data_IF_692438494603
#
_entry.id   IF_692438494603
#
_cell.length_a   1.000
_cell.length_b   1.000
_cell.length_c   1.000
_cell.angle_alpha   90.00
_cell.angle_beta   90.00
_cell.angle_gamma   90.00
#
_symmetry.space_group_name_H-M   'P 1'
#
loop_
_entity.id
_entity.type
_entity.pdbx_description
1 polymer ?
#
# COMPACT_ATOMS: atom_id res chain seq x y z
N UNK A 1 -3.22 -7.10 -9.14
CA UNK A 1 -2.93 -5.97 -7.86
C UNK A 1 -4.58 -5.39 -7.84
N UNK A 2 -4.80 -4.56 -7.04
CA UNK A 2 -5.98 -3.65 -6.57
C UNK A 2 -5.42 -2.03 -7.25
N UNK A 3 -4.10 -2.10 -7.45
CA UNK A 3 -3.86 -0.62 -7.83
C UNK A 3 -3.12 -1.08 -9.46
N UNK A 4 -3.60 0.15 -10.19
CA UNK A 4 -2.60 0.11 -11.69
C UNK A 4 -1.85 0.85 -11.19
N UNK A 5 -1.62 1.80 -10.62
CA UNK A 5 0.03 2.56 -10.34
C UNK A 5 0.86 1.50 -10.22
N UNK A 6 1.03 0.83 -9.18
CA UNK A 6 1.93 0.08 -9.04
C UNK A 6 2.34 -1.29 -10.56
N UNK A 7 1.81 -0.96 -11.30
CA UNK A 7 2.06 -1.58 -12.65
C UNK A 7 3.66 -1.40 -13.19
N UNK A 8 4.45 0.19 -12.94
CA UNK A 8 5.77 0.47 -13.08
C UNK A 8 6.74 -0.23 -12.22
N UNK A 9 6.58 -0.21 -10.50
CA UNK A 9 7.58 -1.68 -9.79
C UNK A 9 7.19 -2.90 -10.52
N UNK A 10 6.24 -3.54 -11.12
CA UNK A 10 5.69 -4.85 -11.35
C UNK A 10 6.85 -4.62 -12.69
N UNK A 11 6.62 -4.15 -13.54
CA UNK A 11 7.48 -3.91 -14.78
C UNK A 11 8.91 -3.72 -14.78
N UNK A 12 9.58 -2.62 -13.72
CA UNK A 12 10.77 -2.80 -13.11
C UNK A 12 11.67 -4.06 -12.84
N UNK A 13 10.59 -4.88 -11.72
CA UNK A 13 11.06 -6.24 -11.80
C UNK A 13 11.28 -7.37 -12.47
N UNK A 14 10.02 -6.75 -13.70
CA UNK A 14 10.31 -8.03 -14.67
C UNK A 14 11.22 -7.76 -15.50
N UNK A 15 12.38 -6.33 -15.91
CA UNK A 15 13.10 -5.54 -16.37
C UNK A 15 14.46 -6.33 -15.75
N UNK A 16 14.62 -5.83 -14.04
CA UNK A 16 16.02 -6.52 -13.23
C UNK A 16 16.14 -8.01 -13.49
N UNK A 17 14.86 -9.04 -13.05
CA UNK A 17 15.33 -9.97 -12.55
C UNK A 17 14.46 -11.04 -14.08
N UNK A 18 13.85 -10.97 -14.95
CA UNK A 18 13.49 -11.61 -15.50
C UNK A 18 13.53 -11.59 -17.07
N UNK A 19 13.81 -10.18 -17.93
CA UNK A 19 14.03 -9.85 -19.32
C UNK A 19 15.28 -10.34 -19.72
N UNK A 20 16.02 -10.35 -19.09
CA UNK A 20 17.46 -11.12 -19.92
C UNK A 20 17.52 -12.99 -20.55
N UNK A 21 16.32 -13.13 -19.61
CA UNK A 21 15.85 -14.31 -20.30
C UNK A 21 15.43 -14.12 -21.59
N UNK A 22 15.36 -14.17 -22.92
CA UNK A 22 14.94 -13.79 -23.91
C UNK A 22 13.58 -14.06 -24.24
N UNK A 23 13.05 -15.69 -23.96
CA UNK A 23 12.11 -15.85 -24.31
C UNK A 23 10.89 -15.38 -23.67
N UNK A 24 10.60 -14.57 -22.16
CA UNK A 24 9.63 -13.94 -22.09
C UNK A 24 9.66 -12.62 -22.37
N UNK A 25 8.26 -12.64 -22.78
CA UNK A 25 7.45 -10.84 -22.98
C UNK A 25 6.45 -10.02 -21.84
N UNK A 26 6.63 -9.24 -21.58
CA UNK A 26 5.52 -8.45 -20.39
C UNK A 26 4.25 -7.98 -21.29
N UNK A 27 3.21 -8.59 -20.91
CA UNK A 27 1.97 -7.98 -21.74
C UNK A 27 1.15 -7.57 -20.98
N UNK A 28 0.94 -6.17 -21.02
CA UNK A 28 -0.38 -5.14 -20.64
C UNK A 28 -0.94 -4.11 -21.29
N UNK A 29 -2.13 -4.00 -21.14
CA UNK A 29 -2.59 -2.22 -22.01
C UNK A 29 -2.97 -1.26 -20.61
N UNK A 30 -2.50 -1.47 -19.56
CA UNK A 30 -2.37 -0.54 -18.08
C UNK A 30 -2.28 0.73 -18.78
N UNK A 31 -2.78 1.70 -18.30
CA UNK A 31 -2.56 3.79 -18.90
C UNK A 31 -1.04 3.53 -18.49
N UNK A 32 -0.62 3.38 -17.23
CA UNK A 32 0.78 3.60 -16.87
C UNK A 32 1.90 3.38 -17.21
N UNK A 33 1.42 2.19 -18.31
CA UNK A 33 2.90 1.67 -18.85
C UNK A 33 3.13 1.98 -20.58
N UNK A 34 2.24 2.74 -20.74
CA UNK A 34 2.02 2.72 -22.06
C UNK A 34 3.72 3.52 -22.95
N UNK A 35 4.19 4.02 -21.79
CA UNK A 35 5.74 4.38 -22.62
C UNK A 35 6.41 3.63 -22.13
N UNK A 36 6.39 2.34 -22.03
CA UNK A 36 7.14 1.16 -21.50
C UNK A 36 7.60 -0.18 -22.25
N UNK A 37 8.41 -0.51 -22.44
CA UNK A 37 8.74 -1.71 -23.42
C UNK A 37 7.73 -3.01 -23.18
N UNK A 38 6.20 -2.63 -23.27
CA UNK A 38 5.55 -3.71 -22.74
C UNK A 38 4.80 -3.99 -23.87
N UNK A 39 4.08 -5.41 -24.42
CA UNK A 39 3.10 -5.61 -25.67
C UNK A 39 1.81 -5.68 -25.19
N UNK A 40 0.80 -5.32 -26.37
CA UNK A 40 -0.33 -5.66 -26.27
C UNK A 40 -0.34 -7.51 -26.38
N UNK A 41 -1.43 -8.10 -26.00
CA UNK A 41 -1.78 -9.25 -26.46
C UNK A 41 -1.43 -9.97 -28.00
N UNK A 42 -1.98 -8.47 -28.93
CA UNK A 42 -1.86 -8.82 -30.38
C UNK A 42 -0.28 -9.04 -30.74
N UNK A 43 0.05 -7.84 -30.37
CA UNK A 43 1.42 -7.64 -30.93
C UNK A 43 2.65 -9.05 -30.07
N UNK A 44 1.97 -9.44 -28.66
CA UNK A 44 2.74 -10.57 -28.63
C UNK A 44 2.74 -12.41 -29.59
N UNK A 45 1.20 -12.29 -30.00
CA UNK A 45 1.14 -13.16 -30.76
C UNK A 45 1.85 -12.99 -32.34
N UNK A 46 2.21 -11.43 -32.50
CA UNK A 46 2.85 -11.59 -33.21
C UNK A 46 3.93 -11.70 -33.54
N UNK A 47 4.36 -11.59 -32.39
CA UNK A 47 5.85 -11.76 -32.00
C UNK A 47 6.37 -13.46 -32.27
N UNK A 48 5.15 -14.11 -31.16
CA UNK A 48 5.13 -15.85 -31.15
C UNK A 48 5.50 -16.30 -32.41
N UNK A 49 4.62 -16.02 -33.38
CA UNK A 49 4.39 -16.26 -35.14
C UNK A 49 5.93 -16.57 -35.38
N UNK A 50 6.46 -15.15 -35.57
CA UNK A 50 7.97 -15.04 -36.10
C UNK A 50 8.87 -16.01 -35.16
N UNK A 51 8.88 -16.59 -33.63
CA UNK A 51 9.73 -17.26 -33.41
C UNK A 51 9.74 -18.80 -33.58
N UNK A 52 8.35 -19.21 -33.66
CA UNK A 52 7.86 -19.99 -34.02
C UNK A 52 8.26 -21.08 -35.23
N UNK A 53 8.48 -20.27 -36.19
CA UNK A 53 9.17 -20.88 -37.42
C UNK A 53 10.78 -21.06 -37.21
N UNK A 54 11.22 -20.45 -35.78
CA UNK A 54 12.85 -21.12 -35.33
C UNK A 54 12.15 -21.84 -34.64
N UNK A 55 11.48 -22.71 -34.23
CA UNK A 55 11.47 -24.09 -33.04
C UNK A 55 11.31 -23.46 -31.58
N UNK A 56 11.29 -21.94 -31.46
CA UNK A 56 11.27 -20.80 -30.34
C UNK A 56 9.79 -20.86 -29.77
N UNK A 57 9.63 -20.89 -28.43
CA UNK A 57 8.31 -20.39 -27.80
C UNK A 57 8.67 -19.38 -26.88
N UNK A 58 7.84 -18.38 -27.19
CA UNK A 58 7.48 -17.00 -25.95
C UNK A 58 7.11 -17.45 -24.96
N UNK A 59 6.85 -17.01 -23.89
CA UNK A 59 6.72 -17.24 -22.31
C UNK A 59 6.03 -15.69 -21.81
N UNK A 60 4.81 -15.59 -21.41
CA UNK A 60 4.02 -14.58 -21.29
C UNK A 60 3.93 -14.32 -19.92
N UNK A 61 4.09 -12.81 -19.40
CA UNK A 61 4.16 -12.46 -17.89
C UNK A 61 2.97 -11.40 -18.25
N UNK A 62 1.73 -11.72 -17.93
CA UNK A 62 0.69 -10.57 -18.18
C UNK A 62 0.29 -9.91 -16.52
N UNK A 63 0.38 -8.59 -16.63
CA UNK A 63 -0.20 -7.53 -15.57
C UNK A 63 -1.78 -6.90 -15.83
N UNK A 64 -2.56 -7.13 -14.81
CA UNK A 64 -3.77 -6.65 -15.12
C UNK A 64 -4.02 -6.01 -13.76
N UNK A 65 -4.63 -4.92 -13.59
CA UNK A 65 -5.64 -4.65 -12.66
C UNK A 65 -6.63 -5.35 -12.28
N UNK A 66 -7.35 -5.14 -11.18
CA UNK A 66 -8.34 -5.92 -10.68
C UNK A 66 -10.01 -4.83 -10.92
N UNK A 67 -9.45 -3.99 -11.30
CA UNK A 67 -10.62 -3.09 -12.21
C UNK A 67 -10.45 -3.44 -13.36
N UNK A 68 -9.84 -3.80 -13.97
CA UNK A 68 -9.61 -4.59 -15.48
C UNK A 68 -10.18 -5.94 -15.50
N UNK A 69 -10.34 -6.83 -14.92
CA UNK A 69 -10.41 -7.83 -14.59
C UNK A 69 -12.15 -7.69 -14.07
N UNK A 70 -12.48 -7.30 -13.27
CA UNK A 70 -13.99 -6.62 -12.65
C UNK A 70 -15.07 -6.34 -13.99
N UNK A 71 -14.44 -5.52 -14.09
CA UNK A 71 -15.30 -4.74 -15.60
C UNK A 71 -15.45 -5.80 -16.75
N UNK A 72 -14.84 -6.85 -16.92
CA UNK A 72 -15.07 -7.89 -18.27
C UNK A 72 -15.98 -8.54 -18.31
N UNK A 73 -16.62 -8.76 -19.00
CA UNK A 73 -18.14 -9.78 -19.14
C UNK A 73 -17.36 -11.24 -18.91
N UNK A 74 -16.27 -11.47 -18.88
CA UNK A 74 -15.82 -13.11 -18.71
C UNK A 74 -15.25 -13.22 -16.87
N UNK A 75 -15.13 -12.17 -16.25
CA UNK A 75 -15.59 -12.13 -14.90
C UNK A 75 -16.21 -11.56 -14.38
N UNK A 76 -17.54 -11.42 -15.06
CA UNK A 76 -18.31 -11.24 -14.19
C UNK A 76 -18.91 -9.56 -14.21
N UNK A 77 -18.25 -8.74 -15.36
CA UNK A 77 -18.52 -7.15 -15.36
C UNK A 77 -19.56 -7.47 -16.96
N UNK A 78 -19.42 -5.97 -17.54
CA UNK A 78 -20.26 -5.96 -18.13
C UNK A 78 -19.44 -5.65 -20.09
N UNK A 79 -18.04 -4.94 -20.15
CA UNK A 79 -16.90 -4.85 -21.34
C UNK A 79 -16.43 -5.83 -21.59
N UNK A 80 -16.86 -6.01 -23.14
CA UNK A 80 -15.78 -7.38 -23.87
C UNK A 80 -14.64 -7.36 -23.93
N UNK A 81 -13.90 -7.14 -22.99
CA UNK A 81 -12.38 -7.36 -22.80
C UNK A 81 -11.95 -8.62 -21.76
N UNK A 82 -10.75 -9.19 -22.14
CA UNK A 82 -9.69 -9.90 -21.51
C UNK A 82 -10.50 -11.26 -21.62
N UNK A 83 -11.17 -11.18 -23.03
CA UNK A 83 -11.25 -13.30 -23.23
C UNK A 83 -10.56 -13.93 -23.03
N UNK A 84 -9.12 -13.67 -24.05
CA UNK A 84 -7.84 -14.51 -23.50
C UNK A 84 -7.74 -14.80 -22.39
N UNK A 85 -7.66 -13.85 -21.70
CA UNK A 85 -7.07 -14.34 -20.09
C UNK A 85 -7.92 -15.41 -19.14
N UNK A 86 -9.46 -15.83 -19.64
CA UNK A 86 -10.02 -16.65 -19.34
C UNK A 86 -9.98 -18.17 -20.21
N UNK A 87 -9.41 -17.63 -21.09
CA UNK A 87 -9.37 -18.85 -22.36
C UNK A 87 -7.93 -19.74 -22.13
N UNK A 88 -6.72 -18.73 -21.58
CA UNK A 88 -5.40 -19.07 -21.38
C UNK A 88 -5.70 -20.65 -20.45
N UNK A 89 -4.32 -21.73 -20.10
CA UNK A 89 -4.23 -22.12 -18.86
C UNK A 89 -2.78 -21.50 -18.86
N UNK A 90 -2.88 -20.76 -17.64
CA UNK A 90 -1.88 -20.09 -16.69
C UNK A 90 -0.95 -21.18 -15.66
N UNK A 91 0.11 -20.98 -15.87
CA UNK A 91 1.20 -22.17 -15.08
C UNK A 91 0.52 -21.37 -13.28
N UNK A 92 0.95 -20.01 -13.27
CA UNK A 92 0.76 -19.09 -11.73
C UNK A 92 0.05 -17.84 -12.04
N UNK A 93 -0.99 -17.89 -11.05
CA UNK A 93 -1.29 -16.44 -10.86
C UNK A 93 -1.29 -15.92 -9.81
N UNK A 94 -0.08 -14.82 -9.89
CA UNK A 94 -0.27 -13.70 -8.71
C UNK A 94 -1.10 -12.81 -8.31
N UNK A 95 -1.71 -13.24 -6.91
CA UNK A 95 -2.36 -12.25 -6.46
C UNK A 95 -1.63 -11.22 -5.50
N UNK A 96 -1.48 -9.82 -5.59
CA UNK A 96 -0.87 -8.80 -5.33
C UNK A 96 -1.55 -7.49 -4.06
N UNK A 97 -1.29 -7.46 -3.25
CA UNK A 97 -2.31 -6.89 -1.91
C UNK A 97 -3.89 -7.70 -2.26
N UNK A 98 -3.51 -9.32 -1.68
CA UNK A 98 -4.71 -10.19 -1.49
C UNK A 98 -4.73 -9.80 -0.13
N UNK A 99 -5.23 -8.74 0.59
CA UNK A 99 -6.51 -8.36 1.85
C UNK A 99 -6.87 -7.41 1.16
N UNK A 100 -6.58 -6.52 0.25
CA UNK A 100 -7.44 -5.08 -0.26
C UNK A 100 -8.06 -5.82 -1.74
N UNK A 101 -9.99 -5.97 -1.12
CA UNK A 101 -11.05 -6.35 -2.37
C UNK A 101 -10.84 -7.81 -2.71
N UNK A 102 -10.17 -8.52 -2.23
CA UNK A 102 -10.07 -9.82 -2.98
C UNK A 102 -11.02 -10.44 -1.89
N UNK A 103 -11.70 -10.15 -0.73
CA UNK A 103 -12.41 -10.76 0.27
C UNK A 103 -14.19 -10.94 -0.38
N UNK A 104 -14.28 -10.19 -1.34
CA UNK A 104 -16.08 -9.99 -2.09
C UNK A 104 -15.86 -11.03 -2.74
N UNK A 105 -17.29 -11.61 -2.38
CA UNK A 105 -17.68 -13.30 -2.89
C UNK A 105 -17.62 -12.41 -5.10
N UNK A 106 -17.90 -11.42 -5.08
CA UNK A 106 -17.39 -10.96 -6.65
C UNK A 106 -16.05 -11.43 -7.16
N UNK A 107 -14.87 -11.11 -6.55
CA UNK A 107 -13.31 -11.33 -6.61
C UNK A 107 -13.03 -12.73 -6.52
N UNK A 108 -13.22 -13.31 -5.75
CA UNK A 108 -13.28 -14.88 -6.11
C UNK A 108 -13.93 -15.66 -6.99
N UNK A 109 -15.31 -15.29 -6.83
CA UNK A 109 -15.57 -15.83 -8.61
C UNK A 109 -14.84 -15.60 -9.40
N UNK A 110 -14.49 -14.01 -9.68
CA UNK A 110 -13.59 -13.60 -11.07
C UNK A 110 -12.03 -14.57 -10.88
N UNK A 111 -11.54 -14.74 -10.01
CA UNK A 111 -10.63 -15.25 -10.03
C UNK A 111 -10.35 -17.01 -10.23
N UNK A 112 -11.77 -17.36 -9.91
CA UNK A 112 -11.76 -18.91 -9.88
C UNK A 112 -11.89 -19.07 -11.29
N UNK A 113 -12.11 -18.17 -12.40
CA UNK A 113 -12.54 -17.91 -14.13
C UNK A 113 -11.07 -18.04 -14.48
N UNK A 114 -9.98 -17.74 -14.12
CA UNK A 114 -8.27 -18.04 -14.70
C UNK A 114 -8.49 -19.23 -14.32
N UNK A 115 -8.71 -20.31 -15.35
CA UNK A 115 -7.64 -21.78 -15.30
C UNK A 115 -5.83 -21.25 -14.96
N UNK A 116 -5.88 -22.08 -14.10
CA UNK A 116 -4.65 -22.10 -13.43
C UNK A 116 -3.63 -22.88 -12.76
N UNK A 117 -2.62 -23.55 -12.60
CA UNK A 117 -1.72 -24.63 -12.09
C UNK A 117 -1.47 -24.20 -10.82
N UNK A 118 -1.06 -22.72 -10.67
CA UNK A 118 -0.54 -22.51 -8.88
C UNK A 118 -0.94 -20.67 -8.96
N UNK A 119 -1.27 -20.96 -7.66
CA UNK A 119 -1.69 -19.77 -7.34
C UNK A 119 -1.15 -19.23 -5.75
N UNK A 120 -0.19 -17.42 -5.72
CA UNK A 120 0.34 -17.05 -5.30
C UNK A 120 0.08 -15.93 -4.48
N UNK A 121 -0.69 -15.75 -3.33
CA UNK A 121 -1.25 -14.44 -2.57
C UNK A 121 0.18 -14.30 -1.57
N UNK A 122 0.26 -12.20 -2.00
CA UNK A 122 1.08 -11.52 -1.71
C UNK A 122 0.39 -10.19 -0.83
N UNK A 123 0.56 -10.40 0.71
CA UNK A 123 0.11 -9.70 1.39
C UNK A 123 1.13 -8.68 2.38
N UNK A 124 1.36 -7.73 2.33
CA UNK A 124 2.09 -6.89 3.74
C UNK A 124 0.87 -7.33 5.45
N UNK A 125 -0.15 -7.74 4.76
CA UNK A 125 -0.97 -7.67 6.01
C UNK A 125 -2.35 -8.74 6.11
N UNK A 126 -2.00 -9.61 5.97
CA UNK A 126 -2.74 -11.16 5.90
C UNK A 126 -3.76 -11.57 6.95
N UNK A 127 -3.61 -10.94 7.63
CA UNK A 127 -4.37 -11.26 9.34
C UNK A 127 -5.29 -11.88 8.91
N UNK A 128 -6.28 -11.07 8.27
CA UNK A 128 -7.79 -11.89 8.10
C UNK A 128 -7.20 -13.56 7.50
N UNK A 129 -6.89 -13.34 6.57
CA UNK A 129 -6.92 -14.73 5.64
C UNK A 129 -6.23 -15.66 6.71
N UNK A 130 -4.86 -15.77 7.31
CA UNK A 130 -4.82 -16.63 8.01
C UNK A 130 -5.89 -16.66 9.18
N UNK A 131 -6.13 -15.94 10.04
CA UNK A 131 -7.36 -16.31 10.86
C UNK A 131 -8.52 -16.73 10.68
N UNK A 132 -8.98 -16.69 9.03
CA UNK A 132 -9.73 -17.39 8.66
C UNK A 132 -9.37 -18.89 8.35
N UNK A 133 -8.11 -19.12 8.56
CA UNK A 133 -7.54 -20.59 8.22
C UNK A 133 -7.72 -20.90 6.57
N UNK A 134 -7.57 -19.94 5.53
CA UNK A 134 -7.83 -20.24 4.59
C UNK A 134 -6.62 -21.17 3.64
N UNK A 135 -5.53 -21.03 4.32
CA UNK A 135 -4.08 -21.91 4.07
C UNK A 135 -3.32 -22.58 5.14
N UNK A 136 -3.03 -23.58 4.52
CA UNK A 136 -2.61 -24.34 5.45
C UNK A 136 -1.39 -23.86 6.14
N UNK A 137 -0.97 -24.51 7.06
CA UNK A 137 0.15 -23.77 7.60
C UNK A 137 1.35 -24.16 6.83
N UNK A 138 1.73 -24.91 6.11
CA UNK A 138 2.93 -25.40 5.11
C UNK A 138 2.97 -24.61 4.01
N UNK A 139 1.63 -24.13 3.85
CA UNK A 139 1.48 -22.77 2.31
C UNK A 139 1.79 -21.36 2.98
N UNK A 140 2.17 -21.18 3.72
CA UNK A 140 2.21 -19.67 4.58
C UNK A 140 4.12 -19.60 4.48
N UNK A 141 5.06 -18.76 3.80
CA UNK A 141 5.81 -18.48 4.01
C UNK A 141 5.28 -16.84 4.60
N UNK A 142 6.61 -16.61 5.71
CA UNK A 142 6.07 -15.21 6.23
C UNK A 142 7.45 -14.35 6.22
N UNK A 143 7.55 -13.43 6.45
CA UNK A 143 8.58 -12.73 6.71
C UNK A 143 8.09 -11.39 7.33
N UNK A 144 8.65 -11.39 8.61
CA UNK A 144 8.17 -9.72 9.26
C UNK A 144 9.46 -8.62 9.38
N UNK A 145 9.18 -7.82 9.84
CA UNK A 145 9.88 -6.64 10.38
C UNK A 145 11.22 -7.02 11.42
N UNK A 146 10.74 -8.05 12.10
CA UNK A 146 11.31 -8.82 13.08
C UNK A 146 12.42 -9.57 12.08
N UNK A 147 12.02 -10.30 11.68
CA UNK A 147 13.00 -11.27 10.84
C UNK A 147 14.28 -10.46 10.32
N UNK A 148 13.08 -9.28 9.35
CA UNK A 148 14.42 -8.56 8.60
C UNK A 148 15.55 -8.07 9.34
N UNK A 149 14.80 -7.15 10.43
CA UNK A 149 16.07 -6.37 11.58
C UNK A 149 17.19 -7.67 11.86
N UNK A 150 16.22 -8.80 12.53
CA UNK A 150 17.48 -9.92 13.06
C UNK A 150 18.42 -10.38 11.89
N UNK A 151 18.07 -10.87 11.07
CA UNK A 151 18.60 -10.54 9.90
C UNK A 151 19.47 -10.16 9.33
N UNK A 152 19.38 -8.67 9.33
CA UNK A 152 20.63 -7.27 9.43
C UNK A 152 21.62 -7.67 10.35
N UNK A 153 21.16 -7.71 11.64
CA UNK A 153 22.16 -8.08 13.18
C UNK A 153 23.05 -8.99 12.81
N UNK A 154 22.59 -9.89 12.28
CA UNK A 154 23.34 -11.48 12.23
C UNK A 154 23.65 -11.58 11.15
N UNK A 155 23.85 -10.90 9.72
CA UNK A 155 24.37 -11.21 8.81
C UNK A 155 26.11 -11.47 9.06
N UNK A 156 26.33 -12.67 8.57
CA UNK A 156 27.74 -13.27 8.70
C UNK A 156 28.57 -13.43 7.59
N UNK A 157 28.09 -13.31 6.74
CA UNK A 157 28.08 -14.05 4.78
C UNK A 157 29.02 -13.08 4.58
N UNK A 158 30.29 -13.24 3.83
CA UNK A 158 31.25 -12.88 3.03
C UNK A 158 30.85 -11.46 2.05
N UNK A 159 29.53 -12.01 1.64
CA UNK A 159 28.95 -10.75 0.83
C UNK A 159 28.20 -9.85 1.23
N UNK A 160 27.94 -8.90 0.89
CA UNK A 160 26.88 -7.74 1.05
C UNK A 160 26.01 -7.68 1.59
N UNK A 161 25.86 -7.07 2.84
CA UNK A 161 24.59 -7.56 3.95
C UNK A 161 23.24 -6.88 2.93
N UNK A 162 22.70 -7.40 2.21
CA UNK A 162 21.59 -7.04 1.60
C UNK A 162 20.35 -6.07 2.44
N UNK A 163 20.21 -6.11 3.94
CA UNK A 163 19.37 -5.14 4.62
C UNK A 163 19.85 -4.07 5.53
N UNK A 164 21.40 -4.15 4.90
CA UNK A 164 22.63 -3.06 5.88
C UNK A 164 21.54 -1.41 5.93
N UNK A 165 21.13 -1.38 4.36
CA UNK A 165 20.46 -0.11 4.36
C UNK A 165 18.69 -0.03 4.87
N UNK A 166 18.12 -0.96 5.22
CA UNK A 166 16.84 -0.65 5.50
C UNK A 166 16.84 -0.09 7.39
N UNK A 167 15.93 0.41 6.87
CA UNK A 167 15.91 1.34 8.50
C UNK A 167 15.37 0.77 9.11
N UNK A 168 15.60 0.97 10.87
CA UNK A 168 14.73 0.49 12.22
C UNK A 168 13.54 1.37 12.06
N UNK A 169 12.72 0.64 12.44
CA UNK A 169 11.45 1.69 13.16
C UNK A 169 10.86 1.67 13.94
N UNK A 170 11.12 2.68 14.80
CA UNK A 170 10.64 3.33 16.58
C UNK A 170 9.15 3.84 16.39
N UNK A 171 8.28 3.04 17.19
CA UNK A 171 7.05 3.38 17.44
C UNK A 171 7.06 4.46 19.05
N UNK A 172 6.79 5.21 18.72
CA UNK A 172 5.97 6.16 19.97
C UNK A 172 4.54 6.65 20.22
N UNK A 173 4.39 6.06 21.26
CA UNK A 173 2.96 6.65 21.53
C UNK A 173 2.76 7.77 22.05
N UNK A 174 2.02 8.78 21.44
CA UNK A 174 1.56 10.01 22.42
C UNK A 174 0.61 10.26 23.31
N UNK A 175 0.91 10.37 24.41
CA UNK A 175 -0.84 10.71 25.40
C UNK A 175 -1.20 12.17 25.26
N UNK A 176 -2.11 12.01 24.47
CA UNK A 176 -2.48 13.37 24.51
C UNK A 176 -2.95 14.36 26.16
N UNK A 177 -2.99 15.59 26.17
CA UNK A 177 -2.95 16.11 27.83
C UNK A 177 -4.34 15.96 27.88
N UNK A 178 -4.89 15.63 29.06
CA UNK A 178 -6.10 15.20 29.73
C UNK A 178 -6.76 16.73 29.44
N UNK A 179 -6.06 18.15 29.06
CA UNK A 179 -6.71 19.26 29.11
C UNK A 179 -7.32 19.24 27.55
N UNK A 180 -6.34 18.69 27.12
CA UNK A 180 -7.36 18.97 25.24
C UNK A 180 -7.71 17.73 25.01
N UNK A 181 -8.21 16.68 25.48
CA UNK A 181 -9.41 15.36 26.08
C UNK A 181 -10.52 16.16 26.41
N UNK A 182 -10.45 17.04 27.70
CA UNK A 182 -11.67 17.72 28.10
C UNK A 182 -11.92 18.43 27.55
N UNK A 183 -11.50 19.22 26.64
CA UNK A 183 -12.09 20.47 25.54
C UNK A 183 -12.62 20.17 24.57
N UNK A 184 -12.07 19.36 24.07
CA UNK A 184 -12.82 18.55 22.51
C UNK A 184 -13.98 17.79 23.39
N UNK A 185 -14.04 16.88 24.13
CA UNK A 185 -15.08 16.46 25.36
C UNK A 185 -16.40 17.52 25.53
N UNK A 186 -15.81 18.19 25.98
CA UNK A 186 -16.76 19.77 26.45
C UNK A 186 -18.03 20.06 25.23
N UNK A 187 -17.19 19.81 24.06
CA UNK A 187 -17.88 20.37 22.92
C UNK A 187 -19.01 19.62 22.71
N UNK A 188 -19.18 18.28 22.67
CA UNK A 188 -20.00 17.18 22.44
C UNK A 188 -21.26 17.54 23.64
N UNK A 189 -22.18 18.01 23.54
CA UNK A 189 -23.11 17.81 24.84
C UNK A 189 -23.89 16.34 24.12
N UNK A 190 -23.70 15.45 25.69
CA UNK A 190 -24.42 14.53 25.14
C UNK A 190 -25.38 14.20 26.09
N UNK A 191 -26.29 13.86 25.85
CA UNK A 191 -27.51 13.48 27.26
C UNK A 191 -27.27 12.71 28.33
N UNK A 192 -27.57 13.52 29.15
CA UNK A 192 -27.36 12.56 30.90
C UNK A 192 -27.25 11.03 30.68
N UNK A 193 -27.57 10.34 29.91
CA UNK A 193 -28.13 9.04 30.36
C UNK A 193 -26.82 7.46 29.60
N UNK A 194 -26.16 8.01 29.15
CA UNK A 194 -25.38 7.04 28.45
C UNK A 194 -23.56 7.04 29.15
N UNK A 195 -23.13 6.80 30.38
CA UNK A 195 -21.83 6.43 30.59
C UNK A 195 -21.11 6.26 29.60
N UNK A 196 -20.47 6.02 28.82
CA UNK A 196 -19.45 5.49 27.78
C UNK A 196 -18.44 6.02 27.81
N UNK A 197 -17.73 5.06 28.08
CA UNK A 197 -16.02 5.38 28.47
C UNK A 197 -16.09 6.23 26.87
N UNK A 198 -15.33 7.90 27.05
CA UNK A 198 -15.25 9.00 25.97
C UNK A 198 -13.53 8.43 25.56
N UNK A 199 -13.86 7.85 24.06
CA UNK A 199 -12.85 7.59 23.22
C UNK A 199 -12.86 9.11 22.76
N UNK A 200 -11.28 9.60 22.75
CA UNK A 200 -10.50 10.84 22.02
C UNK A 200 -11.03 10.66 20.42
N UNK A 201 -11.74 11.59 19.86
CA UNK A 201 -11.65 11.63 18.73
C UNK A 201 -10.97 12.47 17.61
N UNK A 202 -10.37 11.94 17.06
CA UNK A 202 -8.85 12.44 16.27
C UNK A 202 -9.83 13.15 14.79
N UNK A 203 -10.94 12.79 14.43
CA UNK A 203 -11.45 13.62 13.49
C UNK A 203 -12.07 14.64 13.75
N UNK A 204 -12.78 14.60 14.92
CA UNK A 204 -13.51 16.02 15.77
C UNK A 204 -12.27 16.46 16.03
N UNK A 205 -11.27 16.48 16.77
CA UNK A 205 -10.13 16.98 16.76
C UNK A 205 -9.74 18.32 15.61
N UNK A 206 -9.15 17.09 14.82
CA UNK A 206 -8.93 18.00 13.45
C UNK A 206 -10.06 18.30 12.43
N UNK A 207 -11.13 18.58 12.99
CA UNK A 207 -12.64 19.04 12.20
C UNK A 207 -12.23 20.36 11.82
N UNK A 208 -12.81 20.14 10.21
CA UNK A 208 -12.31 21.65 9.84
C UNK A 208 -13.55 22.32 9.66
N UNK A 209 -13.91 24.01 9.75
CA UNK A 209 -15.25 24.25 9.20
C UNK A 209 -15.12 24.75 7.74
N UNK A 210 -15.99 25.13 6.72
CA UNK A 210 -16.17 25.65 5.50
C UNK A 210 -15.22 26.51 4.61
N UNK A 211 -14.56 26.83 5.16
CA UNK A 211 -13.42 27.59 4.98
C UNK A 211 -12.24 26.76 4.70
N UNK A 212 -11.80 25.54 5.30
CA UNK A 212 -11.12 25.17 5.45
C UNK A 212 -10.15 25.26 6.97
N UNK A 213 -10.71 26.11 7.96
CA UNK A 213 -9.70 26.00 8.75
C UNK A 213 -10.49 24.76 9.76
N UNK A 214 -8.88 25.02 11.41
CA UNK A 214 -9.88 23.56 11.95
C UNK A 214 -10.34 24.74 13.22
N UNK A 215 -11.71 23.60 13.39
CA UNK A 215 -12.74 24.66 14.40
C UNK A 215 -11.65 24.77 15.47
N UNK A 216 -10.50 23.89 16.12
CA UNK A 216 -10.10 23.71 17.07
C UNK A 216 -8.80 24.17 17.18
N UNK A 217 -8.25 25.12 15.98
CA UNK A 217 -7.19 26.04 15.81
C UNK A 217 -6.23 25.79 16.95
N UNK A 218 -6.37 26.35 18.04
CA UNK A 218 -5.74 26.50 18.94
C UNK A 218 -5.07 25.32 19.44
N UNK A 219 -5.91 24.40 19.64
CA UNK A 219 -5.52 22.87 20.73
C UNK A 219 -4.59 22.17 19.75
N UNK A 220 -4.75 22.42 18.14
CA UNK A 220 -4.25 21.58 16.99
C UNK A 220 -2.78 22.60 17.03
N UNK A 221 -2.77 24.02 17.51
CA UNK A 221 -1.73 24.61 17.43
C UNK A 221 -0.82 23.94 18.66
N UNK A 222 -1.23 23.96 20.04
CA UNK A 222 -0.58 23.48 21.24
C UNK A 222 0.24 21.62 21.25
N UNK A 223 -0.44 21.22 20.13
CA UNK A 223 -0.49 19.91 19.86
C UNK A 223 0.90 19.90 18.93
N UNK A 224 0.96 20.70 18.13
CA UNK A 224 2.14 20.85 17.16
C UNK A 224 3.46 21.46 18.21
N UNK A 225 3.29 22.44 18.89
CA UNK A 225 4.04 23.32 19.94
C UNK A 225 4.46 21.72 21.03
N UNK A 226 3.58 21.46 21.30
CA UNK A 226 3.85 20.03 22.24
C UNK A 226 5.02 18.99 21.68
N UNK A 227 4.82 18.44 20.44
CA UNK A 227 5.57 17.60 19.46
C UNK A 227 6.99 18.42 19.42
N UNK A 228 7.66 20.01 20.02
CA UNK A 228 8.60 20.16 19.54
C UNK A 228 9.45 20.88 20.70
N UNK A 229 8.20 20.94 21.97
CA UNK A 229 8.88 21.05 23.18
C UNK A 229 9.14 20.32 24.22
N UNK A 230 8.32 19.31 23.89
CA UNK A 230 8.45 17.71 25.36
C UNK A 230 9.56 17.03 25.10
N UNK A 231 10.69 16.76 25.58
CA UNK A 231 11.44 16.18 25.92
C UNK A 231 11.64 14.37 24.89
N UNK A 232 10.08 14.19 25.06
CA UNK A 232 10.02 12.62 24.46
C UNK A 232 9.09 12.37 23.24
N UNK A 233 9.76 13.32 22.86
CA UNK A 233 8.92 13.81 21.29
C UNK A 233 10.28 13.71 19.91
N UNK A 234 10.50 12.98 18.51
CA UNK A 234 11.42 13.40 17.61
C UNK A 234 11.43 14.62 17.14
N UNK A 235 10.78 15.32 17.82
CA UNK A 235 11.34 16.49 17.26
C UNK A 235 11.42 17.79 17.78
N UNK A 236 11.97 17.32 19.07
CA UNK A 236 12.25 18.15 20.35
C UNK A 236 13.63 18.44 20.73
N UNK A 237 14.64 17.50 20.10
CA UNK A 237 16.07 18.17 19.97
C UNK A 237 16.41 18.60 18.09
N UNK A 238 17.46 19.48 18.35
CA UNK A 238 17.69 19.91 16.82
C UNK A 238 18.63 18.01 16.53
N UNK A 239 19.19 17.40 17.55
CA UNK A 239 19.56 16.39 17.18
C UNK A 239 19.10 15.45 16.59
N UNK A 240 17.84 15.10 16.76
CA UNK A 240 16.67 14.21 17.00
C UNK A 240 16.19 14.57 15.30
N UNK A 241 15.98 16.14 15.17
CA UNK A 241 15.03 16.43 14.19
C UNK A 241 16.35 16.94 12.45
N UNK A 242 17.36 16.26 12.88
CA UNK A 242 18.51 15.97 11.77
C UNK A 242 18.32 15.02 11.25
N UNK A 243 17.55 13.48 11.94
CA UNK A 243 17.57 12.02 11.53
C UNK A 243 15.95 11.98 10.63
N UNK A 244 15.40 13.41 11.01
CA UNK A 244 13.75 13.40 10.33
C UNK A 244 13.96 14.45 8.93
N UNK A 245 14.41 13.76 8.06
CA UNK A 245 14.34 14.32 6.37
C UNK A 245 13.12 15.09 6.07
N UNK A 246 12.47 14.05 6.08
CA UNK A 246 10.50 13.72 5.94
C UNK A 246 9.75 13.38 6.76
N UNK A 247 9.09 14.15 6.77
CA UNK A 247 7.65 13.36 7.87
C UNK A 247 6.08 13.40 6.98
N UNK A 248 5.56 11.90 7.20
CA UNK A 248 4.05 11.72 6.73
C UNK A 248 3.37 12.29 7.68
N UNK A 249 1.69 12.70 7.62
CA UNK A 249 1.03 13.24 8.46
C UNK A 249 -0.06 12.74 8.09
N UNK A 250 -0.85 11.56 8.16
CA UNK A 250 -1.70 10.86 7.77
C UNK A 250 -3.36 11.25 8.75
N UNK A 251 -3.92 11.87 7.95
CA UNK A 251 -5.26 12.43 8.59
C UNK A 251 -6.54 12.09 7.55
N UNK A 252 -7.85 11.15 8.50
CA UNK A 252 -8.32 10.44 7.55
C UNK A 252 -9.66 11.77 6.65
N UNK A 253 -9.43 13.32 6.70
CA UNK A 253 -10.28 13.91 5.76
C UNK A 253 -9.38 14.71 5.07
N UNK A 254 -8.94 14.85 3.67
CA UNK A 254 -8.35 15.82 2.96
C UNK A 254 -8.58 16.86 3.49
N UNK A 255 -9.34 17.96 3.60
CA UNK A 255 -9.53 19.41 4.35
C UNK A 255 -9.00 19.18 5.60
N UNK A 256 -8.61 18.46 6.06
CA UNK A 256 -8.00 18.34 7.60
C UNK A 256 -6.61 18.27 7.15
N UNK A 257 -6.16 17.49 6.72
CA UNK A 257 -4.57 17.15 5.40
C UNK A 257 -3.75 18.43 5.09
N UNK A 258 -5.07 19.40 4.40
CA UNK A 258 -4.79 20.78 4.09
C UNK A 258 -4.70 21.86 4.82
N UNK A 259 -5.64 21.41 5.59
CA UNK A 259 -5.47 22.81 6.77
C UNK A 259 -4.28 22.59 7.77
N UNK A 260 -3.63 20.75 8.07
CA UNK A 260 -2.90 20.75 8.87
C UNK A 260 -1.10 21.63 7.80
N UNK A 261 -0.76 20.85 6.70
CA UNK A 261 -0.12 21.32 6.04
C UNK A 261 0.59 22.76 6.07
N UNK A 262 -0.91 23.50 6.06
CA UNK A 262 -0.44 24.72 5.94
C UNK A 262 -0.21 24.97 7.69
N UNK A 263 -0.40 24.95 8.57
CA UNK A 263 -0.10 25.04 9.65
C UNK A 263 1.19 24.21 9.97
N UNK A 264 1.61 23.35 9.27
CA UNK A 264 2.91 23.10 9.54
C UNK A 264 3.85 23.58 9.05
N UNK A 265 3.71 24.58 7.40
CA UNK A 265 4.65 25.34 6.82
C UNK A 265 4.37 26.65 7.31
N UNK A 266 3.76 27.11 8.43
CA UNK A 266 3.33 28.34 8.81
C UNK A 266 4.50 27.86 10.49
N UNK A 267 4.18 26.83 10.99
CA UNK A 267 5.14 26.57 12.25
C UNK A 267 6.63 26.75 12.13
N UNK A 268 7.39 27.05 13.26
CA UNK A 268 8.96 28.28 13.30
C UNK A 268 9.86 26.57 12.93
N UNK A 269 9.26 25.45 13.66
CA UNK A 269 10.51 24.50 13.16
C UNK A 269 9.97 23.13 12.07
N UNK A 270 8.40 23.20 12.04
CA UNK A 270 8.13 22.23 10.73
C UNK A 270 8.32 23.00 9.48
N UNK A 271 8.03 24.06 9.44
CA UNK A 271 8.48 25.09 8.30
C UNK A 271 10.23 24.35 7.08
N UNK A 272 10.53 23.82 7.85
CA UNK A 272 12.07 23.52 7.77
C UNK A 272 12.24 21.82 7.52
N UNK A 273 10.85 21.69 7.37
CA UNK A 273 10.78 19.79 7.06
C UNK A 273 9.58 19.80 5.96
#
# INVERSE_FOLDING_TARGET
TNRPAIANSWFDDFEKFIAWQTDYRFVSTTDSLKERATLTRDEFLDEQRKVLDKNQELRMVAFLSLQDLKGSVYFGGTIDKLRWVAENNWDLLIIDEAHEGVDTHKTDKAFDKINRKFALHLSGTPFKAVAMGKFAQEQIFNWTFSDEQEAKDNWHEETLNPYACMPRMNMYTYQMSQIAIDKVNRGIDLSDDDKTEFAFDLNEFFKTNERGQFIHKNEVKKFLDALVEQEKFPFSTPELRKELAHTFWLLERVDSAKALAKMLKEHPVFEKY
#
